data_IF_049763533050
#
_entry.id   IF_049763533050
#
_cell.length_a   1.000
_cell.length_b   1.000
_cell.length_c   1.000
_cell.angle_alpha   90.00
_cell.angle_beta   90.00
_cell.angle_gamma   90.00
#
_symmetry.space_group_name_H-M   'P 1'
#
loop_
_entity.id
_entity.type
_entity.pdbx_description
1 polymer ?
#
# COMPACT_ATOMS: atom_id res chain seq x y z
N UNK A 1 5.08 -16.77 3.58
CA UNK A 1 4.69 -15.61 4.33
C UNK A 1 4.91 -13.99 4.11
N UNK A 2 6.57 -13.70 4.00
CA UNK A 2 6.77 -12.00 3.50
C UNK A 2 6.04 -11.72 1.99
N UNK A 3 6.06 -12.57 0.99
CA UNK A 3 5.78 -12.56 -0.11
C UNK A 3 3.69 -12.81 -0.21
N UNK A 4 3.24 -13.29 0.68
CA UNK A 4 1.88 -13.07 0.62
C UNK A 4 1.65 -12.05 1.56
N UNK A 5 2.14 -11.64 2.47
CA UNK A 5 1.57 -10.07 3.50
C UNK A 5 1.93 -8.47 1.90
N UNK A 6 2.49 -9.04 1.20
CA UNK A 6 2.94 -8.37 0.32
C UNK A 6 1.96 -8.11 -1.14
N UNK A 7 1.71 -9.36 -1.49
CA UNK A 7 0.38 -10.10 -2.59
C UNK A 7 -0.84 -9.11 -1.74
N UNK A 8 -0.84 -9.30 -0.86
CA UNK A 8 -2.29 -8.71 0.25
C UNK A 8 -2.57 -7.49 0.27
N UNK A 9 -1.35 -7.24 0.96
CA UNK A 9 -0.92 -5.31 0.77
C UNK A 9 -1.03 -4.70 -0.72
N UNK A 10 -0.81 -5.54 -1.91
CA UNK A 10 -1.12 -4.79 -3.16
C UNK A 10 -2.29 -5.17 -3.35
N UNK A 11 -2.88 -6.48 -3.40
CA UNK A 11 -4.34 -6.17 -3.57
C UNK A 11 -5.22 -5.25 -3.19
N UNK A 12 -5.63 -5.06 -1.65
CA UNK A 12 -5.78 -4.00 -1.15
C UNK A 12 -5.65 -2.26 -1.53
N UNK A 13 -4.28 -2.40 -2.09
CA UNK A 13 -3.92 -0.74 -2.34
C UNK A 13 -4.55 -0.76 -3.81
N UNK A 14 -4.55 -1.88 -4.76
CA UNK A 14 -5.29 -1.59 -6.09
C UNK A 14 -6.86 -1.23 -5.79
N UNK A 15 -7.67 -1.44 -4.84
CA UNK A 15 -9.01 -1.17 -4.35
C UNK A 15 -9.21 -0.16 -3.85
N UNK A 16 -8.10 0.39 -3.46
CA UNK A 16 -7.98 1.82 -2.77
C UNK A 16 -7.82 2.71 -3.78
N UNK A 17 -6.82 2.39 -4.80
CA UNK A 17 -6.25 3.22 -5.92
C UNK A 17 -7.52 3.38 -7.39
N UNK A 18 -8.61 2.31 -6.91
CA UNK A 18 -9.31 2.32 -8.16
C UNK A 18 -8.82 1.53 -9.26
N UNK A 19 -8.16 0.47 -9.48
CA UNK A 19 -7.24 -0.14 -10.46
C UNK A 19 -8.55 -1.60 -10.09
N UNK A 20 -8.80 -2.15 -8.90
CA UNK A 20 -9.79 -3.26 -9.00
C UNK A 20 -10.94 -2.97 -7.99
N UNK A 21 -12.17 -3.76 -8.59
CA UNK A 21 -13.47 -3.79 -7.31
C UNK A 21 -13.22 -4.30 -6.37
N UNK A 22 -13.66 -3.41 -5.00
CA UNK A 22 -13.27 -4.39 -3.93
C UNK A 22 -14.34 -3.17 -3.11
N UNK A 23 -14.59 -3.76 -1.60
CA UNK A 23 -14.99 -2.51 -0.33
C UNK A 23 -13.44 -2.17 -0.23
N UNK A 24 -13.71 -0.36 0.01
CA UNK A 24 -13.36 0.71 -0.02
C UNK A 24 -12.42 0.18 1.76
N UNK A 25 -13.87 0.15 2.42
CA UNK A 25 -13.45 -0.17 4.08
C UNK A 25 -12.72 -1.01 4.46
N UNK A 26 -13.17 -2.23 4.10
CA UNK A 26 -12.32 -3.10 4.09
C UNK A 26 -10.76 -3.36 3.95
N UNK A 27 -10.72 -2.75 2.53
CA UNK A 27 -9.34 -2.29 1.78
C UNK A 27 -8.41 -1.82 3.00
N UNK A 28 -9.09 -0.78 3.71
CA UNK A 28 -8.26 0.26 4.46
C UNK A 28 -8.33 -0.06 5.83
N UNK A 29 -9.20 -1.14 6.03
CA UNK A 29 -9.17 -1.96 7.27
C UNK A 29 -7.81 -2.44 7.40
N UNK A 30 -8.16 -3.93 6.33
CA UNK A 30 -6.46 -4.69 6.45
C UNK A 30 -5.47 -4.03 6.33
N UNK A 31 -5.42 -3.08 5.65
CA UNK A 31 -3.84 -1.94 5.22
C UNK A 31 -3.52 -2.03 6.72
N UNK A 32 -5.05 -1.67 7.69
CA UNK A 32 -4.34 -1.06 8.88
C UNK A 32 -4.03 -1.66 9.87
N UNK A 33 -4.11 -3.16 9.44
CA UNK A 33 -4.07 -4.52 10.40
C UNK A 33 -2.02 -4.83 9.81
N UNK A 34 -2.38 -4.80 8.37
CA UNK A 34 -1.23 -5.32 7.76
C UNK A 34 0.09 -4.34 8.09
N UNK A 35 0.41 -2.79 8.20
CA UNK A 35 1.21 -1.90 8.71
C UNK A 35 1.87 -2.26 9.47
N UNK A 36 1.45 -3.14 10.33
CA UNK A 36 2.06 -3.95 12.25
C UNK A 36 3.01 -4.99 11.44
N UNK A 37 2.64 -5.56 10.48
CA UNK A 37 3.71 -7.02 10.10
C UNK A 37 4.25 -6.58 9.05
N UNK A 38 4.16 -5.43 8.17
CA UNK A 38 4.91 -4.52 7.21
C UNK A 38 6.09 -3.87 8.03
N UNK A 39 7.45 -4.09 7.02
CA UNK A 39 8.93 -3.86 7.90
C UNK A 39 9.14 -2.46 6.91
N UNK A 40 10.13 -1.30 7.15
CA UNK A 40 10.99 -0.39 6.51
C UNK A 40 9.45 0.78 6.15
N UNK A 41 10.33 0.96 4.58
CA UNK A 41 9.12 2.05 3.82
C UNK A 41 7.65 1.72 3.85
N UNK A 42 7.66 0.51 3.46
CA UNK A 42 6.13 0.13 3.36
C UNK A 42 5.57 0.36 4.28
N UNK A 43 5.48 0.11 5.36
CA UNK A 43 4.91 0.47 6.80
C UNK A 43 4.82 2.39 7.07
N UNK A 44 5.55 2.72 6.79
CA UNK A 44 6.05 4.17 6.92
C UNK A 44 4.59 4.58 6.04
N UNK A 45 4.84 4.19 4.47
CA UNK A 45 3.67 4.75 4.06
C UNK A 45 2.13 4.44 3.93
N UNK A 46 2.04 2.94 4.42
CA UNK A 46 0.63 2.66 5.41
C UNK A 46 0.41 3.57 6.13
N UNK A 47 1.00 3.89 7.18
CA UNK A 47 0.77 4.61 8.63
C UNK A 47 0.52 6.34 8.17
N UNK A 48 1.29 6.71 6.96
CA UNK A 48 0.72 7.81 6.33
C UNK A 48 -0.29 8.39 5.52
N UNK A 49 -1.05 6.72 5.15
CA UNK A 49 -2.14 6.63 4.02
C UNK A 49 -1.79 7.63 2.74
N UNK A 50 -0.14 7.01 2.82
CA UNK A 50 0.60 7.66 1.26
C UNK A 50 -0.01 6.17 0.59
N UNK A 51 -0.66 5.52 -0.08
CA UNK A 51 -1.41 4.76 -0.56
C UNK A 51 -0.60 4.29 -2.25
N UNK A 52 -0.43 5.23 -2.62
CA UNK A 52 0.30 5.42 -4.07
C UNK A 52 1.46 5.37 -3.90
N UNK A 53 2.62 5.62 -3.19
CA UNK A 53 3.55 5.71 -2.66
C UNK A 53 3.60 4.37 -2.45
N UNK A 54 3.13 3.80 -1.71
CA UNK A 54 3.11 2.08 -0.69
C UNK A 54 3.09 1.22 -2.36
N UNK A 55 1.85 1.37 -3.05
CA UNK A 55 1.78 0.78 -4.71
C UNK A 55 3.07 1.17 -5.26
N UNK A 56 3.55 2.35 -5.91
CA UNK A 56 5.01 2.74 -6.25
C UNK A 56 5.90 1.67 -5.71
N UNK A 57 5.92 1.58 -4.68
CA UNK A 57 7.27 0.34 -3.80
C UNK A 57 7.11 -0.95 -4.17
N UNK A 58 6.04 -1.01 -4.21
CA UNK A 58 5.29 -2.36 -4.17
C UNK A 58 6.01 -2.96 -6.21
N UNK A 59 5.36 -2.06 -6.61
CA UNK A 59 5.77 -2.61 -8.94
C UNK A 59 7.06 -2.29 -8.80
N UNK A 60 8.06 -1.58 -7.91
CA UNK A 60 9.73 -1.66 -7.88
C UNK A 60 10.17 -0.32 -8.64
N UNK A 61 8.65 0.49 -8.76
CA UNK A 61 9.36 1.60 -8.79
C UNK A 61 9.83 2.67 -8.03
N UNK A 62 10.13 4.00 -8.31
CA UNK A 62 11.00 4.80 -6.83
C UNK A 62 9.83 5.83 -6.10
N UNK A 63 9.25 5.44 -5.11
CA UNK A 63 8.25 6.38 -4.88
C UNK A 63 8.46 7.56 -4.92
N UNK A 64 9.80 8.44 -4.45
CA UNK A 64 10.68 9.83 -4.53
C UNK A 64 10.43 10.51 -5.45
N UNK A 65 10.41 9.56 -6.56
CA UNK A 65 10.23 10.19 -8.49
C UNK A 65 8.78 10.96 -8.82
N UNK A 66 7.67 10.54 -7.93
CA UNK A 66 6.26 10.95 -8.28
C UNK A 66 5.45 11.73 -7.38
N UNK A 67 6.06 11.91 -5.93
CA UNK A 67 4.55 12.96 -5.10
C UNK A 67 5.58 14.08 -4.45
N UNK A 68 6.34 14.69 -5.05
CA UNK A 68 6.74 15.98 -4.15
C UNK A 68 5.96 17.04 -4.62
N UNK A 69 5.57 17.90 -3.20
CA UNK A 69 4.28 18.67 -3.50
C UNK A 69 4.00 19.72 -4.76
N UNK A 70 2.85 20.13 -4.97
CA UNK A 70 2.05 21.35 -5.53
C UNK A 70 0.70 21.36 -4.98
#
# INVERSE_FOLDING_TARGET
>A
METELIEDIRRHLAVILGIDKGDLAEAISALDAAKLSATGHLSHYLAKRSYQKAWILLEGGDPEKGICGK
#
